data_IF_783759511930
#
_entry.id   IF_783759511930
#
_cell.length_a   1.000
_cell.length_b   1.000
_cell.length_c   1.000
_cell.angle_alpha   90.00
_cell.angle_beta   90.00
_cell.angle_gamma   90.00
#
_symmetry.space_group_name_H-M   'P 1'
#
loop_
_entity.id
_entity.type
_entity.pdbx_description
1 polymer ?
#
# COMPACT_ATOMS: atom_id res chain seq x y z
N UNK A 1 19.05 1.70 -23.89
CA UNK A 1 18.57 2.91 -24.32
C UNK A 1 16.71 1.88 -23.82
N UNK A 2 15.72 2.84 -22.96
CA UNK A 2 14.15 2.38 -22.58
C UNK A 2 13.45 3.67 -23.42
N UNK A 3 11.85 2.17 -23.62
CA UNK A 3 11.35 2.41 -24.28
C UNK A 3 9.88 2.06 -24.27
N UNK A 4 8.66 3.00 -24.10
CA UNK A 4 7.54 1.90 -23.97
C UNK A 4 7.08 1.28 -25.15
N UNK A 5 6.68 0.41 -24.59
CA UNK A 5 5.86 -0.78 -25.75
C UNK A 5 4.43 -0.14 -26.54
N UNK A 6 4.63 -0.22 -28.06
CA UNK A 6 3.15 0.84 -28.68
C UNK A 6 2.00 -0.11 -28.09
N UNK A 7 2.00 -1.30 -27.58
CA UNK A 7 1.01 -1.58 -27.08
C UNK A 7 0.38 -0.25 -25.63
N UNK A 8 1.12 -0.06 -24.82
CA UNK A 8 1.11 0.98 -23.92
C UNK A 8 1.58 2.36 -23.76
N UNK A 9 1.63 2.89 -25.20
CA UNK A 9 1.60 4.20 -25.51
C UNK A 9 1.47 4.70 -26.80
N UNK A 10 0.44 5.61 -26.82
CA UNK A 10 -0.42 5.76 -28.15
C UNK A 10 0.68 6.86 -28.96
N UNK A 11 1.65 7.58 -28.27
CA UNK A 11 3.04 8.26 -28.94
C UNK A 11 4.49 7.14 -29.12
N UNK A 12 3.90 5.84 -28.88
CA UNK A 12 5.29 5.05 -29.50
C UNK A 12 5.46 4.57 -30.85
N UNK A 13 7.13 5.15 -31.29
CA UNK A 13 7.11 5.08 -32.51
C UNK A 13 8.11 3.79 -32.96
N UNK A 14 7.92 2.68 -33.85
CA UNK A 14 8.13 1.28 -33.82
C UNK A 14 9.66 1.82 -33.91
N UNK A 15 10.67 0.74 -33.68
CA UNK A 15 11.86 0.82 -33.99
C UNK A 15 12.31 0.54 -35.29
N UNK A 16 12.68 0.82 -36.44
CA UNK A 16 12.62 0.52 -37.67
C UNK A 16 13.81 -1.05 -37.23
N UNK A 17 13.29 -1.96 -38.15
CA UNK A 17 13.47 -3.19 -38.30
C UNK A 17 15.50 -3.41 -37.89
N UNK A 18 16.16 -2.96 -38.99
CA UNK A 18 17.81 -3.30 -38.75
C UNK A 18 17.84 -2.99 -37.30
N UNK A 19 17.36 -1.59 -36.52
CA UNK A 19 18.01 -1.06 -35.22
C UNK A 19 17.15 -1.91 -34.25
N UNK A 20 16.20 -2.68 -34.53
CA UNK A 20 15.68 -3.44 -33.64
C UNK A 20 16.03 -4.61 -33.62
N UNK A 21 16.77 -5.31 -34.64
CA UNK A 21 17.08 -6.46 -34.54
C UNK A 21 19.04 -6.18 -34.29
N UNK A 22 19.57 -5.45 -34.00
CA UNK A 22 20.59 -5.28 -32.92
C UNK A 22 20.76 -5.11 -31.30
N UNK A 23 19.62 -5.12 -30.89
CA UNK A 23 19.72 -4.56 -29.79
C UNK A 23 18.69 -5.91 -28.86
N UNK A 24 19.40 -6.38 -27.59
CA UNK A 24 18.41 -7.60 -26.48
C UNK A 24 17.04 -6.46 -25.97
N UNK A 25 16.30 -7.19 -26.21
CA UNK A 25 15.29 -6.53 -25.71
C UNK A 25 14.37 -7.01 -24.41
N UNK A 26 14.56 -6.95 -23.31
CA UNK A 26 14.09 -6.63 -22.05
C UNK A 26 12.75 -6.00 -21.48
N UNK A 27 11.87 -6.93 -21.49
CA UNK A 27 10.17 -6.30 -20.89
C UNK A 27 10.55 -6.44 -19.34
N UNK A 28 10.29 -5.01 -18.77
CA UNK A 28 9.83 -5.21 -17.63
C UNK A 28 8.40 -4.87 -17.39
N UNK A 29 7.63 -5.83 -16.83
CA UNK A 29 6.67 -5.70 -15.65
C UNK A 29 6.24 -5.25 -14.69
N UNK A 30 5.88 -4.08 -14.01
CA UNK A 30 5.35 -3.84 -12.73
C UNK A 30 3.96 -4.90 -12.13
N UNK A 31 4.28 -5.33 -11.43
CA UNK A 31 3.78 -6.24 -10.54
C UNK A 31 2.92 -5.67 -9.26
N UNK A 32 1.65 -5.90 -8.45
CA UNK A 32 1.66 -5.35 -7.71
C UNK A 32 2.26 -5.86 -6.38
N UNK A 33 2.67 -7.01 -6.28
CA UNK A 33 3.90 -7.15 -5.01
C UNK A 33 4.91 -6.24 -5.37
N UNK A 34 5.75 -6.43 -6.88
CA UNK A 34 6.80 -5.62 -6.97
C UNK A 34 6.51 -3.78 -6.11
N UNK A 35 5.59 -3.64 -6.77
CA UNK A 35 5.01 -1.91 -6.68
C UNK A 35 4.63 -1.70 -4.76
N UNK A 36 4.10 -3.06 -4.20
CA UNK A 36 3.99 -2.47 -3.09
C UNK A 36 5.17 -3.03 -2.15
N UNK A 37 6.13 -3.78 -2.57
CA UNK A 37 7.10 -4.05 -1.79
C UNK A 37 7.79 -2.43 -1.80
N UNK A 38 8.67 -2.07 -3.23
CA UNK A 38 9.05 -0.88 -3.10
C UNK A 38 8.66 0.57 -2.64
N UNK A 39 7.24 0.22 -2.40
CA UNK A 39 6.22 1.05 -1.76
C UNK A 39 6.51 1.02 -0.33
N UNK A 40 7.06 0.20 0.67
CA UNK A 40 7.16 0.04 1.87
C UNK A 40 8.51 0.52 2.18
N UNK A 41 9.39 0.51 1.51
CA UNK A 41 10.50 1.45 1.17
C UNK A 41 11.25 2.60 1.32
N UNK A 42 9.77 3.26 0.49
CA UNK A 42 9.76 4.50 -0.77
C UNK A 42 8.85 5.62 0.26
N UNK A 43 8.39 5.64 1.37
CA UNK A 43 7.59 6.73 1.94
C UNK A 43 6.58 6.89 1.20
N UNK A 44 5.67 5.66 0.75
CA UNK A 44 4.43 5.86 0.10
C UNK A 44 3.39 6.26 1.33
N UNK A 45 2.19 6.72 1.16
CA UNK A 45 1.60 7.52 2.10
C UNK A 45 0.37 5.97 2.45
N UNK A 46 0.32 5.86 3.31
CA UNK A 46 -0.28 4.28 4.11
C UNK A 46 -1.40 3.98 3.89
N UNK A 47 -2.63 5.55 3.39
CA UNK A 47 -3.42 4.77 2.77
C UNK A 47 -3.59 4.63 1.00
N UNK A 48 -2.38 5.13 0.63
CA UNK A 48 -2.32 4.84 -1.00
C UNK A 48 -1.84 3.31 -0.99
N UNK A 49 -0.78 3.14 -0.07
CA UNK A 49 -0.48 1.80 0.07
C UNK A 49 -1.69 0.59 0.68
N UNK A 50 -2.46 0.91 1.40
CA UNK A 50 -3.53 -0.28 1.99
C UNK A 50 -4.62 -0.36 0.51
N UNK A 51 -4.66 0.70 0.01
CA UNK A 51 -6.15 0.89 -0.87
C UNK A 51 -5.46 -0.30 -2.09
N UNK A 52 -4.12 0.48 -3.02
CA UNK A 52 -3.56 -0.43 -3.91
C UNK A 52 -3.75 -2.33 -3.42
N UNK A 53 -3.43 -2.33 -2.14
CA UNK A 53 -3.23 -3.57 -1.77
C UNK A 53 -4.67 -4.19 -1.61
N UNK A 54 -5.74 -3.44 -1.19
CA UNK A 54 -7.29 -3.69 -1.23
C UNK A 54 -7.41 -3.99 -2.65
N UNK A 55 -7.41 -3.07 -4.04
CA UNK A 55 -7.78 -3.69 -4.97
C UNK A 55 -6.63 -4.48 -5.78
N UNK A 56 -5.90 -5.08 -5.09
CA UNK A 56 -5.23 -6.30 -5.39
C UNK A 56 -4.30 -5.36 -6.98
N UNK A 57 -4.09 -4.21 -6.83
CA UNK A 57 -3.65 -3.22 -7.92
C UNK A 57 -4.20 -3.15 -8.94
N UNK A 58 -5.69 -3.95 -9.11
CA UNK A 58 -6.25 -3.15 -10.50
C UNK A 58 -6.29 -1.66 -10.64
N UNK A 59 -6.03 -0.62 -9.57
CA UNK A 59 -5.84 0.98 -9.72
C UNK A 59 -4.86 1.24 -9.83
N UNK A 60 -3.99 0.55 -9.64
CA UNK A 60 -2.28 0.70 -10.10
C UNK A 60 -2.16 1.24 -11.24
N UNK A 61 -2.49 0.78 -12.26
CA UNK A 61 -2.78 1.37 -13.30
C UNK A 61 -4.00 1.26 -14.47
N UNK A 62 -4.69 2.35 -14.82
CA UNK A 62 -5.78 2.23 -15.52
C UNK A 62 -5.17 2.67 -17.16
N UNK A 63 -6.35 2.34 -17.78
CA UNK A 63 -6.14 2.51 -19.47
C UNK A 63 -6.21 3.69 -19.50
N UNK A 64 -5.75 4.98 -20.71
CA UNK A 64 -5.34 5.92 -20.88
C UNK A 64 -6.67 5.95 -22.13
N UNK A 65 -7.58 6.68 -21.67
CA UNK A 65 -9.08 6.92 -22.59
C UNK A 65 -9.17 8.55 -23.48
N UNK A 66 -8.05 9.22 -23.20
CA UNK A 66 -8.11 10.53 -24.02
C UNK A 66 -8.26 11.85 -23.34
N UNK A 67 -8.96 11.56 -22.09
CA UNK A 67 -9.88 12.55 -21.72
C UNK A 67 -9.36 12.95 -20.33
N UNK A 68 -9.05 11.76 -19.40
CA UNK A 68 -8.85 12.15 -18.05
C UNK A 68 -7.64 11.44 -17.79
N UNK A 69 -7.10 12.17 -16.43
CA UNK A 69 -5.97 11.66 -15.78
C UNK A 69 -6.14 10.35 -15.95
N UNK A 70 -4.93 8.60 -16.40
CA UNK A 70 -4.89 7.53 -15.74
C UNK A 70 -4.10 7.35 -14.97
N UNK A 71 -4.32 6.38 -13.74
CA UNK A 71 -3.46 6.19 -12.99
C UNK A 71 -2.30 4.97 -13.44
N UNK A 72 -1.15 5.20 -12.87
CA UNK A 72 -0.13 4.91 -13.16
C UNK A 72 1.03 4.71 -12.00
N UNK A 73 1.81 3.93 -11.58
CA UNK A 73 2.83 3.16 -10.04
C UNK A 73 3.17 4.77 -9.97
N UNK A 74 3.97 6.38 -10.80
CA UNK A 74 4.62 7.28 -10.91
C UNK A 74 3.52 8.18 -10.30
N UNK A 75 2.58 8.17 -10.91
CA UNK A 75 1.14 9.27 -10.53
C UNK A 75 0.73 9.12 -9.60
N UNK A 76 0.76 7.43 -8.52
CA UNK A 76 0.62 7.09 -6.88
C UNK A 76 1.91 7.82 -6.53
N UNK A 77 3.01 7.64 -6.74
CA UNK A 77 3.88 7.88 -6.10
C UNK A 77 3.88 9.92 -5.94
N UNK A 78 3.35 10.52 -6.95
CA UNK A 78 3.18 11.74 -6.97
C UNK A 78 1.90 12.31 -6.01
N UNK A 79 0.81 11.41 -5.87
CA UNK A 79 -0.74 11.36 -5.34
C UNK A 79 -0.32 11.05 -4.27
N UNK A 80 0.74 10.22 -3.43
CA UNK A 80 1.25 9.98 -1.88
C UNK A 80 1.79 11.55 -1.89
N UNK A 81 2.79 12.24 -1.96
CA UNK A 81 3.23 13.40 -1.66
C UNK A 81 2.50 14.67 -1.79
N UNK A 82 1.56 14.25 -2.44
CA UNK A 82 0.04 16.03 -2.45
C UNK A 82 -0.15 15.47 -1.54
N UNK A 83 -0.91 14.02 -1.22
CA UNK A 83 -1.67 13.56 0.52
C UNK A 83 -1.06 13.85 1.51
N UNK A 84 0.46 13.67 1.85
CA UNK A 84 1.28 13.61 2.86
C UNK A 84 1.83 16.29 2.88
N UNK A 85 1.20 16.62 1.79
CA UNK A 85 1.41 18.25 1.69
C UNK A 85 0.04 18.71 1.79
N UNK A 86 -0.89 18.21 1.62
CA UNK A 86 -2.16 18.86 1.57
C UNK A 86 -3.47 18.23 2.99
N UNK A 87 -3.27 16.75 2.99
CA UNK A 87 -4.08 15.84 3.47
C UNK A 87 -5.28 15.83 2.95
N UNK A 88 -5.44 16.07 1.98
CA UNK A 88 -6.86 16.41 1.11
C UNK A 88 -6.82 14.90 0.01
N UNK A 89 -7.40 14.11 0.01
CA UNK A 89 -7.61 13.15 -1.00
C UNK A 89 -8.52 13.26 -2.29
N UNK A 90 -9.39 14.44 -2.17
CA UNK A 90 -9.85 14.87 -2.79
C UNK A 90 -8.82 15.40 -4.42
N UNK A 91 -8.02 15.90 -3.76
CA UNK A 91 -7.01 16.33 -4.79
C UNK A 91 -6.34 15.83 -6.14
N UNK A 92 -6.75 14.16 -5.56
CA UNK A 92 -5.55 13.47 -6.28
C UNK A 92 -6.37 13.21 -7.60
N UNK A 93 -7.73 13.68 -7.89
CA UNK A 93 -8.09 13.82 -9.39
C UNK A 93 -7.30 14.12 -10.36
N UNK A 94 -6.35 15.23 -10.08
CA UNK A 94 -5.84 15.55 -10.75
C UNK A 94 -4.62 14.83 -10.88
N UNK A 95 -4.26 13.46 -10.68
CA UNK A 95 -2.88 12.89 -11.03
C UNK A 95 -4.19 11.13 -11.36
N UNK A 96 -4.66 11.21 -11.10
CA UNK A 96 -5.44 9.47 -10.90
C UNK A 96 -6.71 9.23 -11.69
N UNK A 97 -7.37 10.31 -12.14
CA UNK A 97 -8.61 10.52 -12.05
C UNK A 97 -9.85 10.71 -11.15
N UNK A 98 -11.30 11.34 -11.31
CA UNK A 98 -12.50 11.06 -10.59
C UNK A 98 -12.82 9.85 -9.78
N UNK A 99 -12.98 9.06 -11.06
CA UNK A 99 -13.26 7.62 -10.28
C UNK A 99 -12.76 6.86 -9.43
N UNK A 100 -11.41 7.51 -9.53
CA UNK A 100 -10.56 6.54 -8.67
C UNK A 100 -10.31 7.22 -7.61
N UNK A 101 -10.28 8.49 -7.83
CA UNK A 101 -10.43 9.24 -6.21
C UNK A 101 -11.30 9.01 -5.80
N UNK A 102 -13.07 9.09 -5.96
CA UNK A 102 -13.84 8.81 -5.18
C UNK A 102 -13.98 7.54 -4.47
N UNK A 103 -13.43 6.32 -5.07
CA UNK A 103 -13.47 5.12 -4.56
C UNK A 103 -12.59 4.52 -3.24
N UNK A 104 -11.56 5.77 -3.49
CA UNK A 104 -9.80 6.42 -2.93
C UNK A 104 -10.71 6.83 -1.68
N UNK A 105 -11.49 7.63 -1.79
CA UNK A 105 -12.52 9.01 -0.66
C UNK A 105 -13.27 7.68 0.25
N UNK A 106 -13.98 7.18 -0.42
CA UNK A 106 -14.59 5.95 0.04
C UNK A 106 -14.31 4.90 1.07
N UNK A 107 -13.01 4.81 0.52
CA UNK A 107 -12.14 3.85 0.98
C UNK A 107 -11.55 4.13 2.43
N UNK A 108 -10.71 5.83 2.34
CA UNK A 108 -10.61 5.80 3.51
C UNK A 108 -11.38 6.31 4.78
N UNK A 109 -12.97 6.34 4.44
CA UNK A 109 -13.94 6.28 5.26
C UNK A 109 -14.54 4.99 5.70
N UNK A 110 -14.08 3.92 5.46
CA UNK A 110 -14.62 2.72 5.87
C UNK A 110 -13.36 2.33 7.66
N UNK A 111 -13.08 3.15 7.91
CA UNK A 111 -12.14 2.76 9.45
C UNK A 111 -13.62 2.10 10.39
N UNK A 112 -13.92 1.17 10.63
CA UNK A 112 -14.67 1.16 11.90
C UNK A 112 -14.40 1.00 13.27
N UNK A 113 -13.59 0.09 13.35
CA UNK A 113 -12.82 0.28 14.25
C UNK A 113 -11.29 0.88 14.83
N UNK A 114 -11.52 1.89 15.99
CA UNK A 114 -10.14 2.76 16.01
C UNK A 114 -9.38 1.82 16.99
N UNK A 115 -8.49 3.23 17.36
CA UNK A 115 -7.51 3.50 18.18
C UNK A 115 -7.68 2.74 19.40
N UNK A 116 -8.77 4.00 19.82
CA UNK A 116 -8.68 3.95 21.52
C UNK A 116 -10.02 2.82 21.39
N UNK A 117 -10.43 2.28 20.33
CA UNK A 117 -11.78 1.19 20.59
C UNK A 117 -11.00 -0.70 21.10
N UNK A 118 -9.53 -0.54 20.06
CA UNK A 118 -8.67 -1.61 20.49
C UNK A 118 -7.61 -1.37 21.90
N UNK A 119 -7.71 -0.19 22.09
CA UNK A 119 -7.22 0.74 23.40
C UNK A 119 -7.77 -0.10 24.79
N UNK A 120 -8.57 0.47 24.27
CA UNK A 120 -10.13 -0.26 25.24
C UNK A 120 -11.08 -1.23 25.73
N UNK A 121 -10.33 -2.11 24.63
CA UNK A 121 -11.20 -3.76 23.92
C UNK A 121 -12.80 -3.25 24.35
N UNK A 122 -13.12 -2.26 23.48
CA UNK A 122 -14.23 -1.69 23.54
C UNK A 122 -15.00 -2.42 21.68
N UNK A 123 -14.20 -3.56 21.62
CA UNK A 123 -15.00 -4.53 20.42
C UNK A 123 -14.75 -5.67 20.68
N UNK A 124 -15.60 -6.56 19.95
CA UNK A 124 -16.34 -7.86 20.31
C UNK A 124 -15.70 -9.35 19.44
N UNK A 125 -15.45 -10.34 19.66
CA UNK A 125 -14.77 -10.92 18.50
C UNK A 125 -16.27 -10.95 17.17
N UNK A 126 -17.31 -10.55 17.50
CA UNK A 126 -18.54 -10.69 16.44
C UNK A 126 -18.54 -8.95 15.31
N UNK A 127 -17.77 -8.37 16.44
CA UNK A 127 -17.60 -6.61 15.31
C UNK A 127 -16.43 -6.92 14.53
N UNK A 128 -15.34 -7.91 14.92
CA UNK A 128 -14.10 -8.16 14.01
C UNK A 128 -14.67 -9.54 12.88
N UNK A 129 -15.49 -10.24 13.26
CA UNK A 129 -16.11 -11.34 12.22
C UNK A 129 -17.13 -10.03 11.17
N UNK A 130 -17.72 -9.42 11.49
CA UNK A 130 -18.46 -8.25 10.45
C UNK A 130 -17.91 -7.58 9.44
N UNK A 131 -16.51 -7.54 9.75
CA UNK A 131 -15.54 -6.46 8.78
C UNK A 131 -15.73 -7.34 7.62
N UNK A 132 -16.00 -6.67 6.58
CA UNK A 132 -15.87 -6.55 5.11
C UNK A 132 -14.41 -6.71 4.95
N UNK A 133 -13.75 -6.48 3.70
CA UNK A 133 -12.53 -6.41 3.49
C UNK A 133 -12.11 -5.20 3.11
N UNK A 134 -12.70 -4.41 2.84
CA UNK A 134 -12.57 -2.87 2.82
C UNK A 134 -11.84 -2.50 4.17
N UNK A 135 -12.87 -2.91 5.17
CA UNK A 135 -12.81 -2.17 6.51
C UNK A 135 -11.58 -2.98 7.35
N UNK A 136 -11.30 -4.17 7.23
CA UNK A 136 -10.31 -4.18 7.22
C UNK A 136 -9.12 -3.58 7.29
N UNK A 137 -8.63 -3.36 5.91
CA UNK A 137 -7.94 -2.79 5.14
C UNK A 137 -7.93 -1.66 5.58
N UNK A 138 -8.37 -0.51 6.22
CA UNK A 138 -9.21 0.76 6.17
C UNK A 138 -8.29 0.80 7.97
N UNK A 139 -9.26 0.00 8.58
CA UNK A 139 -8.85 -0.42 10.07
C UNK A 139 -7.21 -0.58 10.20
N UNK A 140 -6.63 -1.47 9.64
CA UNK A 140 -5.30 -1.99 9.31
C UNK A 140 -4.17 -0.36 9.35
N UNK A 141 -4.84 0.00 8.49
CA UNK A 141 -4.08 1.51 7.93
C UNK A 141 -4.42 2.53 8.75
N UNK A 142 -5.19 2.79 9.44
CA UNK A 142 -5.86 3.98 10.79
C UNK A 142 -4.78 3.23 12.07
N UNK A 143 -4.93 2.03 12.12
CA UNK A 143 -3.82 1.79 13.70
C UNK A 143 -2.52 1.80 13.20
N UNK A 144 -1.83 1.53 12.01
CA UNK A 144 -0.50 1.58 11.57
C UNK A 144 0.09 2.97 11.84
N UNK A 145 -0.64 4.09 12.72
CA UNK A 145 -0.26 5.46 12.96
C UNK A 145 -0.04 5.82 14.03
N UNK A 146 0.61 4.65 15.13
CA UNK A 146 0.38 4.84 16.32
C UNK A 146 1.97 4.46 16.33
N UNK A 147 2.21 5.18 17.76
CA UNK A 147 3.81 4.95 18.60
C UNK A 147 3.54 3.60 19.00
N UNK A 148 4.86 3.42 19.61
CA UNK A 148 5.20 2.15 20.11
C UNK A 148 4.66 2.17 21.38
N UNK A 149 3.10 2.64 22.02
CA UNK A 149 3.31 2.36 23.47
C UNK A 149 1.99 1.26 23.63
N UNK A 150 1.32 0.87 22.74
CA UNK A 150 0.38 0.56 22.38
C UNK A 150 0.84 -0.77 20.98
N UNK A 151 2.29 -0.72 20.66
CA UNK A 151 2.34 -1.86 19.75
C UNK A 151 1.91 -3.27 19.72
N UNK A 152 2.30 -3.99 20.87
CA UNK A 152 1.83 -5.38 20.97
C UNK A 152 0.34 -5.44 21.07
N UNK A 153 -0.45 -4.64 21.74
CA UNK A 153 -1.85 -4.63 21.67
C UNK A 153 -2.45 -4.37 20.12
N UNK A 154 -1.98 -3.85 19.67
CA UNK A 154 -2.33 -3.90 17.99
C UNK A 154 -2.05 -4.70 17.40
N UNK A 155 -0.77 -5.43 17.39
CA UNK A 155 -0.27 -6.11 16.45
C UNK A 155 -0.99 -7.77 17.12
N UNK A 156 -1.41 -8.06 18.20
CA UNK A 156 -2.72 -8.70 18.52
C UNK A 156 -3.87 -8.95 17.53
N UNK A 157 -4.60 -7.69 17.67
CA UNK A 157 -5.42 -7.25 17.34
C UNK A 157 -5.06 -7.36 15.52
N UNK A 158 -4.28 -6.81 15.18
CA UNK A 158 -4.42 -7.08 13.39
C UNK A 158 -4.32 -8.31 12.87
N UNK A 159 -3.18 -9.10 13.75
CA UNK A 159 -3.10 -10.46 13.27
C UNK A 159 -4.32 -11.38 13.55
N UNK A 160 -5.29 -11.08 14.57
CA UNK A 160 -6.92 -11.91 14.90
C UNK A 160 -7.70 -11.17 13.51
N UNK A 161 -7.41 -10.02 12.55
CA UNK A 161 -7.94 -9.95 11.29
C UNK A 161 -7.54 -10.75 10.36
N UNK A 162 -6.62 -11.63 10.51
CA UNK A 162 -5.88 -12.73 9.41
C UNK A 162 -4.36 -12.28 9.32
N UNK A 163 -3.56 -13.16 8.49
CA UNK A 163 -2.26 -13.15 8.92
C UNK A 163 -1.66 -11.97 7.65
N UNK A 164 -2.17 -11.70 6.67
CA UNK A 164 -2.29 -10.86 5.40
C UNK A 164 -2.03 -9.72 5.74
N UNK A 165 -3.01 -9.37 7.10
CA UNK A 165 -3.14 -7.60 7.40
C UNK A 165 -1.94 -7.66 8.86
N UNK A 166 -1.34 -8.89 9.27
CA UNK A 166 -0.49 -8.33 10.18
C UNK A 166 0.99 -8.03 9.69
N UNK A 167 1.31 -8.58 8.26
CA UNK A 167 1.65 -8.06 7.42
C UNK A 167 1.67 -6.57 6.68
N UNK A 168 0.91 -6.48 6.66
CA UNK A 168 0.43 -4.97 6.09
C UNK A 168 0.57 -4.20 7.34
N UNK A 169 0.27 -4.12 8.09
CA UNK A 169 0.60 -3.17 9.11
C UNK A 169 2.19 -3.37 9.90
N UNK A 170 2.71 -4.23 9.74
CA UNK A 170 4.30 -4.49 10.13
C UNK A 170 4.72 -3.36 9.10
N UNK A 171 4.36 -3.67 7.85
CA UNK A 171 4.86 -3.21 6.33
C UNK A 171 5.01 -1.47 6.71
N UNK A 172 3.67 -0.92 7.11
CA UNK A 172 3.14 0.22 7.20
C UNK A 172 3.56 0.81 8.31
N UNK A 173 3.56 -0.03 9.62
CA UNK A 173 4.11 0.80 10.83
C UNK A 173 5.63 0.92 11.06
N UNK A 174 6.46 0.73 10.36
CA UNK A 174 7.87 0.44 10.24
C UNK A 174 8.58 1.15 8.80
N UNK A 175 6.96 1.88 8.18
CA UNK A 175 7.42 2.26 7.21
C UNK A 175 8.73 4.03 7.04
N UNK A 176 9.73 3.53 6.15
CA UNK A 176 11.05 4.49 6.20
C UNK A 176 11.75 4.86 7.64
N UNK A 177 11.32 3.93 8.54
CA UNK A 177 12.30 4.04 9.85
C UNK A 177 13.02 2.82 10.31
N UNK A 178 14.04 2.88 10.00
CA UNK A 178 15.35 1.63 10.51
C UNK A 178 15.13 1.53 11.63
N UNK A 179 14.61 2.39 12.69
CA UNK A 179 14.68 2.16 14.39
C UNK A 179 13.42 0.78 14.61
N UNK A 180 12.62 0.97 13.60
CA UNK A 180 11.16 0.33 13.84
C UNK A 180 11.26 -0.70 12.95
N UNK A 181 12.22 -1.06 12.22
CA UNK A 181 12.41 -2.07 11.60
C UNK A 181 13.47 -2.85 12.35
N UNK A 182 14.15 -2.68 12.89
CA UNK A 182 14.83 -2.95 13.78
C UNK A 182 14.27 -4.16 15.12
N UNK A 183 13.53 -2.88 16.05
CA UNK A 183 12.57 -3.27 16.92
C UNK A 183 11.51 -4.14 16.36
N UNK A 184 10.79 -4.41 15.13
CA UNK A 184 10.24 -5.41 14.47
C UNK A 184 10.85 -7.13 14.27
N UNK A 185 11.98 -6.64 13.92
CA UNK A 185 12.78 -8.16 13.57
C UNK A 185 13.28 -8.39 15.15
N UNK A 186 13.94 -7.85 16.10
CA UNK A 186 13.88 -8.25 17.56
C UNK A 186 12.30 -9.20 17.75
N UNK A 187 11.43 -8.67 18.00
CA UNK A 187 9.95 -9.05 18.08
C UNK A 187 9.52 -10.01 17.55
N UNK A 188 9.83 -10.11 16.73
CA UNK A 188 10.08 -11.48 15.27
C UNK A 188 10.43 -12.81 16.37
N UNK A 189 11.81 -12.43 16.39
CA UNK A 189 12.78 -12.88 17.00
C UNK A 189 12.50 -13.79 18.00
N UNK A 190 11.63 -13.32 19.07
CA UNK A 190 11.22 -13.37 20.66
C UNK A 190 10.25 -14.12 20.21
N UNK A 191 9.38 -14.11 19.38
CA UNK A 191 8.13 -14.91 18.90
C UNK A 191 8.62 -16.05 18.06
N UNK A 192 10.15 -16.48 17.80
CA UNK A 192 10.18 -17.82 17.26
C UNK A 192 10.38 -18.77 18.61
N UNK A 193 9.76 -20.09 18.34
CA UNK A 193 10.04 -21.55 19.79
C UNK A 193 11.37 -21.46 18.88
N UNK A 194 11.90 -20.89 20.39
CA UNK A 194 13.55 -21.75 19.90
C UNK A 194 14.33 -20.28 20.12
N UNK A 195 14.14 -19.04 20.10
CA UNK A 195 15.07 -17.84 20.13
C UNK A 195 15.51 -17.52 21.49
N UNK A 196 16.07 -18.55 22.42
CA UNK A 196 16.76 -18.26 23.97
C UNK A 196 18.21 -18.28 23.32
N UNK A 197 18.86 -17.05 22.88
CA UNK A 197 20.42 -17.66 22.56
C UNK A 197 20.38 -17.64 24.27
N UNK A 198 20.76 -18.86 25.03
CA UNK A 198 21.75 -19.13 25.94
C UNK A 198 23.06 -18.40 25.84
N UNK A 199 23.76 -17.18 26.98
CA UNK A 199 24.84 -16.78 27.02
C UNK A 199 25.06 -17.74 27.92
#
# INVERSE_FOLDING_TARGET
>A
AAGNDMKDSLGANQLAEPLFNRFAHVYIKTTTESWLKWASEHNIHPAIYSYIAYKKGETLRSKYDGKMPNADPRKWEMASRMLYATGSPEMLRALVGEDITREFVEFCNQQVITLDDVINENYTQRDIQALNTAERYATTMGLSQVDDTNLEKIRGFVAGLGAEFGAIFDALWTHGDESKLERLAEAKLAEMPGGGIRR
#
